data_IF_861228397485
#
_entry.id   IF_861228397485
#
_cell.length_a   1.000
_cell.length_b   1.000
_cell.length_c   1.000
_cell.angle_alpha   90.00
_cell.angle_beta   90.00
_cell.angle_gamma   90.00
#
_symmetry.space_group_name_H-M   'P 1'
#
loop_
_entity.id
_entity.type
_entity.pdbx_description
1 polymer ?
#
# COMPACT_ATOMS: atom_id res chain seq x y z
N UNK A 1 -4.40 -9.49 20.14
CA UNK A 1 -5.36 -8.24 18.92
C UNK A 1 -4.84 -6.87 19.15
N UNK A 2 -4.50 -6.10 20.69
CA UNK A 2 -4.11 -4.81 20.78
C UNK A 2 -3.05 -4.22 19.56
N UNK A 3 -1.68 -5.53 19.47
CA UNK A 3 -0.61 -5.41 18.91
C UNK A 3 -0.80 -5.41 17.38
N UNK A 4 -1.70 -6.61 16.50
CA UNK A 4 -2.03 -6.32 15.49
C UNK A 4 -2.95 -4.82 15.07
N UNK A 5 -3.77 -4.60 15.89
CA UNK A 5 -4.31 -3.25 15.61
C UNK A 5 -3.44 -1.73 15.42
N UNK A 6 -2.40 -2.16 16.18
CA UNK A 6 -1.50 -1.23 16.43
C UNK A 6 -0.48 -0.73 14.73
N UNK A 7 -0.35 -2.00 14.48
CA UNK A 7 0.44 -2.45 13.39
C UNK A 7 -0.51 -2.51 12.17
N UNK A 8 -1.90 -2.27 12.31
CA UNK A 8 -3.14 -1.96 10.86
C UNK A 8 -2.60 -0.44 10.96
N UNK A 9 -2.72 0.29 11.96
CA UNK A 9 -2.63 1.52 12.04
C UNK A 9 -1.43 2.26 11.77
N UNK A 10 -0.68 2.02 11.74
CA UNK A 10 0.43 2.17 11.63
C UNK A 10 0.62 2.15 10.05
N UNK A 11 0.47 1.02 9.23
CA UNK A 11 0.60 0.50 7.73
C UNK A 11 -0.77 1.61 7.22
N UNK A 12 -1.82 2.12 7.71
CA UNK A 12 -2.83 2.77 7.43
C UNK A 12 -2.20 4.06 6.86
N UNK A 13 -1.63 4.60 8.51
CA UNK A 13 -1.27 5.93 8.18
C UNK A 13 -0.17 6.33 7.27
N UNK A 14 0.83 5.61 7.76
CA UNK A 14 2.03 5.50 6.27
C UNK A 14 1.70 5.97 4.85
N UNK A 15 0.19 4.98 4.52
CA UNK A 15 -0.23 4.98 3.34
C UNK A 15 -1.18 5.93 2.71
N UNK A 16 -1.85 6.81 3.82
CA UNK A 16 -2.71 7.69 3.50
C UNK A 16 -1.51 8.97 3.15
N UNK A 17 -0.41 9.17 3.91
CA UNK A 17 0.95 9.77 3.88
C UNK A 17 1.34 9.88 2.60
N UNK A 18 1.82 8.55 2.01
CA UNK A 18 2.74 8.73 0.63
C UNK A 18 1.90 8.67 -0.51
N UNK A 19 0.34 8.72 -0.43
CA UNK A 19 -0.59 8.70 -1.70
C UNK A 19 -0.85 10.86 -1.15
N UNK A 20 -1.03 11.11 0.33
CA UNK A 20 -0.86 12.62 -0.04
C UNK A 20 0.27 13.21 -0.85
N UNK A 21 1.51 12.96 -0.46
CA UNK A 21 3.01 13.18 -0.72
C UNK A 21 2.65 13.15 -2.00
N UNK A 22 2.52 11.86 -2.68
CA UNK A 22 2.28 12.04 -4.50
C UNK A 22 1.18 12.46 -5.25
N UNK A 23 0.54 12.76 -4.52
CA UNK A 23 -0.49 13.84 -4.96
C UNK A 23 -0.10 15.58 -4.40
N UNK A 24 0.53 15.93 -3.69
CA UNK A 24 1.24 17.20 -3.84
C UNK A 24 2.92 17.35 -4.78
N UNK A 25 3.04 15.98 -5.17
CA UNK A 25 4.14 16.09 -6.44
C UNK A 25 3.27 15.63 -7.71
N UNK A 26 1.88 15.92 -7.55
CA UNK A 26 1.34 16.12 -8.70
C UNK A 26 0.89 15.37 -9.52
N UNK A 27 0.84 13.64 -8.96
CA UNK A 27 0.21 12.65 -9.69
C UNK A 27 -1.38 12.31 -9.32
N UNK A 28 -1.87 12.19 -10.46
CA UNK A 28 -2.91 11.86 -10.50
C UNK A 28 -3.77 10.99 -9.25
N UNK A 29 -4.91 11.34 -8.50
CA UNK A 29 -5.44 10.37 -7.54
C UNK A 29 -5.26 9.19 -8.18
N UNK A 30 -5.82 8.86 -9.00
CA UNK A 30 -5.46 7.19 -9.57
C UNK A 30 -3.94 6.58 -9.58
N UNK A 31 -2.87 7.37 -10.03
CA UNK A 31 -1.70 6.98 -9.81
C UNK A 31 -0.93 6.77 -8.82
N UNK A 32 -1.05 8.27 -7.78
CA UNK A 32 -0.85 8.35 -6.13
C UNK A 32 -1.08 6.81 -5.50
N UNK A 33 -2.39 6.64 -5.42
CA UNK A 33 -2.87 5.36 -5.22
C UNK A 33 -2.46 3.96 -5.20
N UNK A 34 -2.07 3.68 -7.01
CA UNK A 34 -1.41 2.52 -7.25
C UNK A 34 -0.04 2.57 -7.00
N UNK A 35 0.26 4.32 -7.09
CA UNK A 35 1.83 3.92 -6.79
C UNK A 35 2.43 3.85 -4.99
N UNK A 36 1.47 4.65 -4.34
CA UNK A 36 1.61 4.39 -3.03
C UNK A 36 1.11 3.19 -2.41
N UNK A 37 0.24 2.31 -2.96
CA UNK A 37 0.37 0.79 -2.79
C UNK A 37 1.11 0.06 -2.73
N UNK A 38 1.82 0.29 -4.34
CA UNK A 38 3.43 -0.40 -4.69
C UNK A 38 4.28 -0.06 -3.72
N UNK A 39 4.33 0.73 -3.29
CA UNK A 39 5.82 1.15 -2.33
C UNK A 39 5.20 0.40 -1.22
N UNK A 40 4.19 -0.02 -0.40
CA UNK A 40 3.67 -0.67 0.14
C UNK A 40 3.73 -2.19 0.70
N UNK A 41 3.35 -2.59 -0.51
CA UNK A 41 3.61 -3.94 -0.55
C UNK A 41 5.02 -4.86 -0.58
N UNK A 42 6.26 -4.19 -0.96
CA UNK A 42 7.39 -4.19 -0.04
C UNK A 42 7.81 -4.20 1.57
N UNK A 43 7.56 -3.50 1.79
CA UNK A 43 7.49 -3.17 3.35
C UNK A 43 6.84 -4.22 4.13
N UNK A 44 4.99 -4.62 3.51
CA UNK A 44 4.46 -5.45 4.14
C UNK A 44 4.95 -6.75 4.26
N UNK A 45 5.50 -7.21 3.15
CA UNK A 45 6.05 -9.06 2.71
C UNK A 45 6.84 -9.02 4.05
N UNK A 46 7.83 -7.66 4.14
CA UNK A 46 9.39 -7.78 4.76
C UNK A 46 8.70 -7.95 6.58
N UNK A 47 7.83 -7.07 6.90
CA UNK A 47 7.19 -7.48 7.94
C UNK A 47 6.91 -8.69 8.69
N UNK A 48 5.93 -8.89 7.70
CA UNK A 48 5.46 -10.50 7.70
C UNK A 48 6.10 -11.74 8.05
N UNK A 49 7.24 -11.78 7.14
CA UNK A 49 8.26 -12.30 6.78
C UNK A 49 8.96 -12.64 8.23
N UNK A 50 9.83 -10.96 8.61
CA UNK A 50 10.19 -11.33 10.04
C UNK A 50 9.63 -11.26 11.28
N UNK A 51 7.95 -11.40 11.02
CA UNK A 51 7.48 -11.82 12.14
C UNK A 51 7.01 -13.42 12.54
N UNK A 52 6.68 -13.88 11.05
CA UNK A 52 6.70 -15.52 11.09
C UNK A 52 8.18 -16.37 11.02
N UNK A 53 9.44 -15.45 10.44
CA UNK A 53 11.12 -16.19 10.99
C UNK A 53 11.43 -15.92 12.54
N UNK A 54 10.47 -14.61 13.20
CA UNK A 54 10.87 -14.69 15.19
C UNK A 54 9.64 -15.50 15.36
N UNK A 55 8.79 -16.15 14.98
CA UNK A 55 7.54 -16.89 15.85
C UNK A 55 8.34 -18.11 14.92
N UNK A 56 8.80 -18.99 14.07
CA UNK A 56 9.04 -19.53 14.33
C UNK A 56 9.97 -20.52 14.50
N UNK A 57 10.45 -20.86 16.03
CA UNK A 57 10.85 -21.20 17.02
C UNK A 57 10.04 -21.39 17.79
N UNK A 58 9.46 -20.60 18.29
CA UNK A 58 8.30 -20.35 19.34
C UNK A 58 6.94 -21.42 18.61
N UNK A 59 7.02 -21.85 17.33
CA UNK A 59 6.31 -23.25 16.28
C UNK A 59 6.71 -24.10 16.33
N UNK A 60 8.11 -24.30 16.66
CA UNK A 60 8.30 -25.95 16.75
C UNK A 60 8.80 -26.44 18.23
N UNK A 61 8.49 -25.39 19.45
CA UNK A 61 8.54 -25.98 20.67
C UNK A 61 7.59 -25.95 21.19
N UNK A 62 7.95 -27.47 21.88
CA UNK A 62 6.40 -28.76 22.03
C UNK A 62 6.56 -28.38 23.63
N UNK A 63 6.47 -27.42 24.30
CA UNK A 63 6.84 -27.58 25.88
C UNK A 63 5.21 -27.23 26.33
N UNK A 64 5.04 -27.70 27.37
CA UNK A 64 3.40 -27.86 27.92
C UNK A 64 3.01 -25.95 27.89
N UNK A 65 3.92 -24.83 28.05
CA UNK A 65 3.65 -23.68 28.31
C UNK A 65 3.69 -23.43 26.51
N UNK A 66 4.25 -23.54 25.63
CA UNK A 66 4.14 -23.69 24.63
C UNK A 66 2.62 -23.81 23.55
N UNK A 67 1.89 -25.01 24.18
CA UNK A 67 0.35 -25.05 23.50
C UNK A 67 -0.41 -24.00 23.94
N UNK A 68 -0.14 -22.52 25.10
CA UNK A 68 -1.37 -21.56 24.81
C UNK A 68 -1.00 -20.67 24.26
N UNK A 69 0.91 -20.60 23.53
CA UNK A 69 1.06 -19.50 23.02
C UNK A 69 0.94 -19.67 21.07
N UNK A 70 0.73 -20.74 21.00
CA UNK A 70 0.76 -21.47 19.80
C UNK A 70 -0.80 -20.76 18.99
N UNK A 71 -1.32 -21.28 19.79
CA UNK A 71 -2.84 -20.82 18.73
C UNK A 71 -3.03 -18.85 19.34
N UNK A 72 -2.09 -18.30 19.72
CA UNK A 72 -1.82 -16.60 19.92
C UNK A 72 -1.23 -16.78 18.43
N UNK A 73 0.16 -16.82 18.38
CA UNK A 73 0.77 -16.93 17.55
C UNK A 73 0.46 -17.44 15.81
N UNK A 74 -0.44 -18.16 15.75
CA UNK A 74 -1.50 -18.65 14.36
C UNK A 74 -2.23 -17.80 14.61
N UNK A 75 -2.97 -16.79 14.97
CA UNK A 75 -3.97 -16.16 15.13
C UNK A 75 -3.64 -15.02 14.70
N UNK A 76 -1.82 -14.70 14.85
CA UNK A 76 -1.28 -13.48 14.93
C UNK A 76 -0.92 -13.61 13.22
N UNK A 77 -0.09 -14.68 12.88
CA UNK A 77 0.10 -14.78 11.77
C UNK A 77 -0.79 -14.49 10.16
N UNK A 78 -1.70 -15.35 10.83
CA UNK A 78 -3.13 -15.46 9.63
C UNK A 78 -3.51 -13.76 9.39
N UNK A 79 -3.70 -13.25 10.75
CA UNK A 79 -4.36 -11.76 11.15
C UNK A 79 -2.90 -11.01 10.04
N UNK A 80 -2.39 -11.08 10.23
CA UNK A 80 -0.91 -10.23 9.29
C UNK A 80 -0.98 -10.54 8.31
N UNK A 81 -1.28 -11.70 7.59
CA UNK A 81 -1.14 -11.98 5.98
C UNK A 81 -2.73 -11.54 5.62
N UNK A 82 -3.85 -11.33 6.67
CA UNK A 82 -4.85 -10.69 5.67
C UNK A 82 -5.52 -9.46 6.02
N UNK A 83 -4.87 -8.89 7.01
CA UNK A 83 -4.69 -7.38 7.43
C UNK A 83 -3.89 -6.27 6.08
N UNK A 84 -3.02 -6.44 5.48
CA UNK A 84 -2.83 -5.53 4.82
C UNK A 84 -3.35 -5.79 3.62
N UNK A 85 -3.61 -6.91 2.88
CA UNK A 85 -4.77 -6.93 2.06
C UNK A 85 -5.89 -6.04 1.99
N UNK A 86 -6.45 -6.15 3.44
CA UNK A 86 -7.60 -5.53 3.17
C UNK A 86 -7.36 -4.60 2.99
N UNK A 87 -6.56 -3.50 3.54
CA UNK A 87 -5.81 -2.00 3.61
C UNK A 87 -5.77 -1.71 2.30
N UNK A 88 -5.13 -2.37 1.68
CA UNK A 88 -4.32 -2.34 0.29
C UNK A 88 -5.54 -2.28 -0.99
N UNK A 89 -6.78 -3.04 -0.74
CA UNK A 89 -7.94 -3.34 -1.26
C UNK A 89 -8.87 -2.15 -0.76
N UNK A 90 -9.32 -1.73 0.70
CA UNK A 90 -9.97 -0.94 1.08
C UNK A 90 -10.22 0.36 0.88
N UNK A 91 -8.49 1.03 1.31
CA UNK A 91 -7.82 2.52 0.74
C UNK A 91 -8.40 2.33 -0.95
N UNK A 92 -7.89 1.84 -1.84
CA UNK A 92 -8.40 2.25 -3.13
C UNK A 92 -9.67 2.31 -3.19
N UNK A 93 -10.72 1.52 -2.87
CA UNK A 93 -12.08 1.42 -2.91
C UNK A 93 -12.80 2.48 -2.07
N UNK A 94 -12.02 2.72 -0.31
CA UNK A 94 -13.02 4.48 -0.42
C UNK A 94 -12.49 5.26 -0.69
N UNK A 95 -11.02 5.44 -1.53
CA UNK A 95 -10.94 6.75 -1.90
C UNK A 95 -11.81 6.86 -3.65
N UNK A 96 -12.04 6.00 -3.86
CA UNK A 96 -13.08 5.26 -5.67
C UNK A 96 -14.49 6.41 -5.22
N UNK A 97 -14.90 5.32 -4.01
CA UNK A 97 -16.36 5.93 -3.13
C UNK A 97 -16.01 7.40 -2.89
N UNK A 98 -15.48 7.66 -2.43
CA UNK A 98 -14.90 9.03 -1.93
C UNK A 98 -15.14 9.98 -3.80
N UNK A 99 -14.29 9.80 -4.69
CA UNK A 99 -14.29 10.50 -5.63
C UNK A 99 -15.93 10.67 -6.33
N UNK A 100 -16.18 9.39 -6.61
CA UNK A 100 -18.12 9.34 -6.88
C UNK A 100 -18.65 9.52 -6.30
N UNK A 101 -18.81 10.38 -5.10
CA UNK A 101 -19.63 11.00 -4.29
C UNK A 101 -19.30 12.37 -4.04
N UNK A 102 -18.18 12.60 -3.94
CA UNK A 102 -17.85 14.32 -5.02
C UNK A 102 -18.15 14.89 -6.14
N UNK A 103 -18.06 13.39 -6.97
CA UNK A 103 -18.50 13.92 -8.52
C UNK A 103 -20.21 14.24 -8.66
N UNK A 104 -21.08 13.29 -7.77
CA UNK A 104 -22.15 13.64 -7.36
C UNK A 104 -22.74 14.65 -6.95
N UNK A 105 -21.79 15.02 -5.59
CA UNK A 105 -22.02 16.40 -4.96
C UNK A 105 -21.77 17.74 -5.64
N UNK A 106 -20.84 17.68 -6.23
CA UNK A 106 -20.15 18.66 -6.76
C UNK A 106 -21.30 18.36 -8.63
N UNK A 107 -22.12 18.75 -8.48
CA UNK A 107 -22.36 19.00 -10.08
C UNK A 107 -21.95 19.35 -11.17
N UNK A 108 -20.23 19.78 -11.45
CA UNK A 108 -19.50 20.31 -12.44
C UNK A 108 -18.25 19.40 -13.24
N UNK A 109 -18.99 19.24 -14.33
CA UNK A 109 -18.07 18.44 -15.21
C UNK A 109 -16.82 18.86 -15.09
N UNK A 110 -15.20 18.24 -15.41
CA UNK A 110 -14.15 18.67 -15.57
C UNK A 110 -13.30 17.26 -15.74
N UNK A 111 -12.86 17.04 -16.88
CA UNK A 111 -11.87 15.58 -17.25
C UNK A 111 -10.68 15.43 -17.11
N UNK A 112 -9.87 14.97 -16.40
CA UNK A 112 -8.18 14.53 -16.74
C UNK A 112 -7.93 13.40 -16.85
N UNK A 113 -8.33 12.99 -18.18
CA UNK A 113 -7.82 11.85 -19.23
C UNK A 113 -6.42 12.91 -19.88
N UNK A 114 -5.71 13.09 -18.83
CA UNK A 114 -4.17 14.01 -19.82
C UNK A 114 -3.24 12.49 -20.18
N UNK A 115 -3.52 11.69 -21.26
CA UNK A 115 -2.21 11.94 -22.35
C UNK A 115 -1.09 12.09 -21.92
N UNK A 116 -0.48 11.02 -21.49
CA UNK A 116 1.00 11.15 -21.93
C UNK A 116 1.71 11.04 -23.20
N UNK A 117 2.35 12.14 -23.42
CA UNK A 117 2.56 12.09 -25.04
C UNK A 117 3.70 10.78 -25.51
N UNK A 118 3.06 9.78 -26.25
CA UNK A 118 4.12 9.29 -27.36
C UNK A 118 5.63 9.70 -27.26
N UNK A 119 6.59 9.18 -26.65
CA UNK A 119 8.42 9.48 -26.96
C UNK A 119 8.22 9.11 -28.52
N UNK A 120 8.05 10.11 -29.56
CA UNK A 120 8.71 9.24 -31.11
C UNK A 120 8.82 11.22 -31.44
N UNK A 121 10.67 10.92 -31.55
CA UNK A 121 11.12 12.34 -31.75
C UNK A 121 12.89 12.20 -32.38
N UNK A 122 12.92 10.90 -33.08
CA UNK A 122 14.48 10.79 -33.65
C UNK A 122 13.95 12.12 -34.55
N UNK A 123 15.14 13.36 -34.10
CA UNK A 123 15.94 13.82 -35.35
C UNK A 123 17.01 14.61 -34.42
N UNK A 124 18.59 14.33 -34.86
CA UNK A 124 19.18 14.52 -35.73
C UNK A 124 19.38 16.03 -35.71
N UNK A 125 20.72 16.81 -35.11
CA UNK A 125 21.82 16.87 -36.02
C UNK A 125 22.67 18.16 -35.17
N UNK A 126 23.55 18.52 -35.99
CA UNK A 126 24.75 18.18 -35.96
C UNK A 126 26.26 18.77 -34.86
N UNK A 127 27.25 17.84 -34.79
CA UNK A 127 28.79 18.39 -34.67
C UNK A 127 29.26 19.98 -33.96
N UNK A 128 30.56 20.05 -33.65
CA UNK A 128 31.06 20.52 -32.87
C UNK A 128 31.41 21.76 -33.76
N UNK A 129 31.94 23.21 -32.77
CA UNK A 129 32.11 24.90 -33.09
C UNK A 129 33.73 24.61 -33.04
N UNK A 130 34.66 24.88 -33.71
CA UNK A 130 35.88 25.26 -33.86
C UNK A 130 35.86 26.50 -34.56
#
# INVERSE_FOLDING_TARGET
MLGLAGVMVNDSIILVSAIRRLLQDGLTLTDAVVEGARDRLRPVILTTLTTVGGLLPLLFETSLQAQLVQPLAITLVFGMFFSPLLVLFFVPALLGIGTDLTRRVSGRSGPDDQEKPRETGDHQEPAPQS
#
